data_IF_844419748005
#
_entry.id   IF_844419748005
#
_cell.length_a   1.000
_cell.length_b   1.000
_cell.length_c   1.000
_cell.angle_alpha   90.00
_cell.angle_beta   90.00
_cell.angle_gamma   90.00
#
_symmetry.space_group_name_H-M   'P 1'
#
loop_
_entity.id
_entity.type
_entity.pdbx_description
1 polymer ?
#
# COMPACT_ATOMS: atom_id res chain seq x y z
N UNK A 1 9.02 11.65 -20.53
CA UNK A 1 8.82 10.79 -19.65
C UNK A 1 7.61 11.40 -18.95
N UNK A 2 7.00 10.01 -18.33
CA UNK A 2 5.38 10.06 -18.24
C UNK A 2 5.26 10.89 -16.87
N UNK A 3 4.28 10.67 -16.09
CA UNK A 3 4.01 11.67 -14.93
C UNK A 3 4.69 9.98 -14.08
N UNK A 4 4.09 8.78 -14.39
CA UNK A 4 4.67 8.08 -13.24
C UNK A 4 6.12 7.56 -13.54
N UNK A 5 7.01 7.94 -14.80
CA UNK A 5 8.39 7.58 -14.53
C UNK A 5 8.97 8.89 -13.28
N UNK A 6 8.46 9.68 -13.26
CA UNK A 6 8.77 11.13 -12.37
C UNK A 6 8.12 10.55 -11.20
N UNK A 7 7.25 9.91 -10.98
CA UNK A 7 6.63 9.63 -9.49
C UNK A 7 7.92 8.40 -9.11
N UNK A 8 7.97 7.67 -9.74
CA UNK A 8 9.32 6.32 -9.74
C UNK A 8 10.46 6.86 -9.19
N UNK A 9 10.76 8.15 -9.79
CA UNK A 9 12.04 8.85 -9.72
C UNK A 9 12.13 9.54 -8.57
N UNK A 10 11.17 10.03 -7.89
CA UNK A 10 10.97 10.49 -6.39
C UNK A 10 10.64 9.62 -5.27
N UNK A 11 10.34 8.45 -5.69
CA UNK A 11 9.67 7.41 -5.09
C UNK A 11 11.17 6.64 -4.61
N UNK A 12 12.26 6.35 -5.38
CA UNK A 12 13.06 5.60 -5.32
C UNK A 12 13.81 6.08 -3.91
N UNK A 13 14.22 7.49 -3.57
CA UNK A 13 15.19 7.40 -2.70
C UNK A 13 14.20 7.45 -1.01
N UNK A 14 13.14 7.25 -1.27
CA UNK A 14 12.02 7.19 -0.04
C UNK A 14 11.75 5.39 0.29
N UNK A 15 11.94 4.99 -0.97
CA UNK A 15 11.67 3.36 -0.98
C UNK A 15 13.16 3.03 -0.36
N UNK A 16 14.23 3.40 -0.32
CA UNK A 16 15.38 3.25 0.73
C UNK A 16 15.38 3.69 1.64
N UNK A 17 14.96 4.97 2.23
CA UNK A 17 14.10 4.71 3.80
C UNK A 17 13.16 4.15 4.52
N UNK A 18 12.25 3.66 3.41
CA UNK A 18 11.43 2.35 4.00
C UNK A 18 12.05 1.03 3.92
N UNK A 19 13.24 0.78 3.17
CA UNK A 19 13.96 -0.49 3.73
C UNK A 19 14.88 -0.12 4.66
N UNK A 20 15.56 0.82 5.16
CA UNK A 20 16.13 0.91 5.86
C UNK A 20 15.30 1.45 7.42
N UNK A 21 14.17 1.58 7.29
CA UNK A 21 13.27 1.17 8.73
C UNK A 21 13.50 -0.07 9.31
N UNK A 22 13.49 0.07 10.69
CA UNK A 22 13.75 -1.35 11.50
C UNK A 22 12.92 -2.26 11.34
N UNK A 23 11.60 -1.82 11.24
CA UNK A 23 10.24 -2.47 10.76
C UNK A 23 10.39 -3.26 9.82
N UNK A 24 10.91 -3.43 8.17
CA UNK A 24 10.85 -3.58 7.43
C UNK A 24 12.26 -4.35 6.88
N UNK A 25 13.20 -4.03 7.83
CA UNK A 25 14.71 -4.63 8.11
C UNK A 25 14.54 -5.85 8.69
N UNK A 26 13.46 -5.38 10.36
CA UNK A 26 13.11 -7.06 10.67
C UNK A 26 12.61 -7.89 10.25
N UNK A 27 11.31 -7.39 9.52
CA UNK A 27 10.71 -8.58 8.46
C UNK A 27 12.22 -9.11 7.50
N UNK A 28 12.67 -8.27 6.55
CA UNK A 28 13.71 -8.89 6.11
C UNK A 28 14.48 -9.75 6.37
N UNK A 29 15.20 -9.53 7.44
CA UNK A 29 16.12 -10.53 8.46
C UNK A 29 14.92 -11.65 9.01
N UNK A 30 13.86 -11.36 8.98
CA UNK A 30 13.17 -12.78 9.91
C UNK A 30 13.39 -12.93 11.70
N UNK A 31 13.31 -11.47 11.46
CA UNK A 31 13.89 -10.88 13.49
C UNK A 31 12.62 -10.18 14.07
N UNK A 32 12.06 -10.00 13.72
CA UNK A 32 11.23 -8.54 13.89
C UNK A 32 10.71 -8.79 15.42
N UNK A 33 10.28 -8.27 16.61
CA UNK A 33 9.40 -8.55 17.52
C UNK A 33 7.94 -8.75 16.59
N UNK A 34 7.56 -10.20 17.34
CA UNK A 34 6.07 -10.68 17.25
C UNK A 34 5.41 -9.43 17.24
N UNK A 35 5.52 -8.68 18.46
CA UNK A 35 4.81 -7.85 18.87
C UNK A 35 4.45 -6.59 17.61
N UNK A 36 5.68 -6.19 17.42
CA UNK A 36 5.33 -4.81 16.29
C UNK A 36 4.73 -5.16 15.22
N UNK A 37 4.78 -6.78 14.68
CA UNK A 37 4.20 -7.14 13.63
C UNK A 37 2.77 -7.54 13.66
N UNK A 38 2.39 -7.68 14.90
CA UNK A 38 1.36 -7.86 15.41
C UNK A 38 -0.02 -6.22 15.38
N UNK A 39 0.73 -5.16 15.46
CA UNK A 39 0.03 -4.15 15.87
C UNK A 39 0.10 -3.53 14.65
N UNK A 40 1.39 -3.61 13.69
CA UNK A 40 1.29 -3.63 12.44
C UNK A 40 -0.20 -4.33 11.22
N UNK A 41 -0.34 -5.47 11.62
CA UNK A 41 -1.32 -6.00 10.87
C UNK A 41 -2.77 -5.73 11.59
N UNK A 42 -2.87 -5.20 12.76
CA UNK A 42 -4.02 -4.00 13.65
C UNK A 42 -4.33 -3.41 12.87
N UNK A 43 -3.34 -2.37 12.23
CA UNK A 43 -3.61 -1.35 11.80
C UNK A 43 -3.77 -1.15 10.10
N UNK A 44 -3.37 -1.95 9.77
CA UNK A 44 -3.54 -2.50 7.96
C UNK A 44 -4.37 -3.32 8.08
N UNK A 45 -5.47 -3.90 8.63
CA UNK A 45 -6.56 -3.95 8.57
C UNK A 45 -7.61 -3.07 8.69
N UNK A 46 -6.97 -2.49 9.27
CA UNK A 46 -8.08 -1.25 9.65
C UNK A 46 -7.51 -0.03 8.27
N UNK A 47 -6.72 0.24 7.88
CA UNK A 47 -6.25 0.94 6.81
C UNK A 47 -6.74 -0.17 4.97
N UNK A 48 -6.71 -1.43 5.50
CA UNK A 48 -7.64 -1.85 4.11
C UNK A 48 -8.78 -2.27 3.49
N UNK A 49 -9.75 -1.17 5.04
CA UNK A 49 -10.82 -1.04 4.73
C UNK A 49 -11.37 0.45 4.24
N UNK A 50 -10.47 1.07 4.55
CA UNK A 50 -10.62 2.62 3.74
C UNK A 50 -9.98 2.37 2.42
N UNK A 51 -8.97 1.90 1.92
CA UNK A 51 -8.16 1.33 1.04
C UNK A 51 -9.74 0.95 -0.04
N UNK A 52 -10.40 0.02 0.28
CA UNK A 52 -11.65 -0.52 -0.34
C UNK A 52 -12.65 0.72 -0.65
N UNK A 53 -12.63 1.36 0.00
CA UNK A 53 -13.46 3.26 -0.06
C UNK A 53 -13.09 3.95 -1.26
N UNK A 54 -11.41 4.18 -0.97
CA UNK A 54 -10.84 4.88 -1.88
C UNK A 54 -10.91 4.45 -3.18
N UNK A 55 -10.39 2.95 -3.99
CA UNK A 55 -10.84 2.10 -4.67
C UNK A 55 -12.29 2.41 -5.27
N UNK A 56 -13.42 2.07 -4.61
CA UNK A 56 -14.66 2.47 -5.08
C UNK A 56 -14.69 3.99 -5.23
N UNK A 57 -14.43 5.09 -4.27
CA UNK A 57 -14.80 6.47 -4.93
C UNK A 57 -14.03 6.64 -6.23
N UNK A 58 -12.89 6.13 -6.67
CA UNK A 58 -11.76 5.78 -7.88
C UNK A 58 -13.26 5.58 -8.98
N UNK A 59 -13.26 4.42 -8.90
CA UNK A 59 -14.19 4.00 -9.80
C UNK A 59 -15.60 4.36 -10.12
N UNK A 60 -16.33 5.01 -9.15
CA UNK A 60 -17.31 6.21 -9.37
C UNK A 60 -17.02 6.99 -10.68
N UNK A 61 -15.77 7.63 -10.29
CA UNK A 61 -15.37 8.75 -11.44
C UNK A 61 -14.76 8.38 -12.47
N UNK A 62 -14.33 6.79 -12.68
CA UNK A 62 -13.47 6.84 -14.06
C UNK A 62 -14.22 6.58 -14.90
N UNK A 63 -13.17 6.82 -15.78
CA UNK A 63 -13.45 6.85 -17.19
C UNK A 63 -13.85 4.88 -17.54
N UNK A 64 -14.61 5.02 -18.27
CA UNK A 64 -14.79 3.54 -19.11
C UNK A 64 -13.89 2.59 -18.93
N UNK A 65 -12.80 2.82 -19.37
CA UNK A 65 -11.77 1.82 -19.84
C UNK A 65 -11.13 1.57 -18.28
N UNK A 66 -11.04 2.27 -17.44
CA UNK A 66 -10.66 1.94 -16.01
C UNK A 66 -11.68 1.76 -15.19
N UNK A 67 -12.65 1.43 -15.21
CA UNK A 67 -14.04 1.22 -14.44
C UNK A 67 -13.69 0.05 -13.47
N UNK A 68 -13.30 -1.03 -14.75
CA UNK A 68 -13.50 -2.82 -14.34
C UNK A 68 -12.55 -2.62 -13.32
N UNK A 69 -11.07 -2.45 -13.76
CA UNK A 69 -10.17 -2.70 -12.95
C UNK A 69 -10.11 -2.11 -11.41
N UNK A 70 -10.44 -1.00 -11.54
CA UNK A 70 -11.06 -0.27 -10.00
C UNK A 70 -12.09 -0.59 -8.99
N UNK A 71 -13.21 -1.44 -9.79
CA UNK A 71 -13.86 -2.45 -9.44
C UNK A 71 -13.48 -3.13 -8.52
N UNK A 72 -12.89 -4.04 -9.63
CA UNK A 72 -11.99 -5.23 -9.21
C UNK A 72 -11.14 -5.72 -7.65
N UNK A 73 -10.20 -4.00 -8.29
CA UNK A 73 -9.70 -4.07 -6.89
C UNK A 73 -10.09 -3.70 -5.83
N UNK A 74 -11.36 -3.11 -5.45
CA UNK A 74 -11.90 -3.02 -4.24
C UNK A 74 -11.97 -3.97 -4.13
N UNK A 75 -13.29 -5.29 -4.80
CA UNK A 75 -13.27 -6.28 -4.73
C UNK A 75 -12.58 -7.21 -4.11
N UNK A 76 -11.14 -7.21 -4.91
CA UNK A 76 -10.40 -8.50 -4.34
C UNK A 76 -9.61 -7.79 -3.18
N UNK A 77 -9.11 -6.58 -3.20
CA UNK A 77 -8.74 -6.39 -1.73
C UNK A 77 -9.82 -6.52 -0.82
N UNK A 78 -11.07 -6.37 -1.03
CA UNK A 78 -12.73 -6.42 0.25
C UNK A 78 -12.22 -8.25 0.43
N UNK A 79 -12.76 -9.14 -0.49
CA UNK A 79 -12.83 -10.58 -0.65
C UNK A 79 -11.40 -11.38 -0.39
N UNK A 80 -10.61 -10.97 -0.89
CA UNK A 80 -9.35 -11.97 -0.86
C UNK A 80 -8.17 -11.21 -0.02
N UNK A 81 -7.60 -10.17 -0.10
CA UNK A 81 -6.80 -9.44 0.75
C UNK A 81 -7.13 -9.61 2.27
N UNK A 82 -8.43 -8.81 2.62
CA UNK A 82 -8.42 -8.77 3.56
C UNK A 82 -8.52 -10.20 4.35
N UNK A 83 -9.11 -11.47 3.55
CA UNK A 83 -9.27 -12.32 3.97
C UNK A 83 -7.92 -13.17 4.36
N UNK A 84 -7.39 -12.89 3.47
CA UNK A 84 -5.54 -13.58 3.56
C UNK A 84 -4.80 -12.57 4.94
N UNK A 85 -5.11 -11.82 4.99
CA UNK A 85 -4.56 -10.58 5.87
C UNK A 85 -4.98 -11.35 7.71
N UNK A 86 -6.49 -11.66 7.42
CA UNK A 86 -7.49 -12.56 8.88
C UNK A 86 -6.28 -13.69 9.12
N UNK A 87 -5.83 -13.98 7.72
CA UNK A 87 -5.39 -15.66 8.68
C UNK A 87 -3.81 -15.20 8.69
N UNK A 88 -3.19 -14.00 8.23
CA UNK A 88 -1.74 -13.87 8.51
C UNK A 88 -1.88 -12.92 10.03
N UNK A 89 -3.11 -12.48 10.59
CA UNK A 89 -3.28 -12.03 12.03
C UNK A 89 -3.11 -12.91 12.94
N UNK A 90 -3.93 -14.22 12.20
CA UNK A 90 -4.16 -14.91 13.32
C UNK A 90 -2.25 -15.66 13.65
N UNK A 91 -2.04 -16.19 13.16
CA UNK A 91 -0.96 -16.45 13.26
C UNK A 91 0.41 -15.35 14.01
N UNK A 92 -0.15 -14.38 14.45
CA UNK A 92 1.01 -13.45 15.40
C UNK A 92 -0.05 -13.11 16.46
N UNK A 93 -1.41 -13.41 16.81
CA UNK A 93 -2.21 -13.68 17.67
C UNK A 93 -2.77 -11.70 17.61
N UNK A 94 -2.70 -11.39 16.63
CA UNK A 94 -3.57 -10.05 16.18
C UNK A 94 -5.05 -9.92 16.53
N UNK A 95 -5.67 -9.14 17.55
CA UNK A 95 -7.30 -8.84 18.13
C UNK A 95 -7.59 -7.66 16.30
N UNK A 96 -7.97 -8.30 15.53
CA UNK A 96 -8.58 -7.66 14.29
C UNK A 96 -9.78 -6.85 14.78
N UNK A 97 -10.59 -7.64 15.96
CA UNK A 97 -12.33 -6.91 16.12
C UNK A 97 -11.86 -5.97 17.23
N UNK A 98 -10.97 -5.98 18.11
CA UNK A 98 -10.90 -5.20 19.13
C UNK A 98 -9.58 -3.57 18.72
N UNK A 99 -9.20 -3.88 17.31
CA UNK A 99 -8.02 -3.08 16.84
C UNK A 99 -9.31 -1.39 17.10
N UNK A 100 -7.88 -0.62 17.14
CA UNK A 100 -8.63 0.97 17.24
C UNK A 100 -7.64 1.95 16.43
N UNK A 101 -8.15 2.61 15.11
CA UNK A 101 -7.15 3.17 14.38
C UNK A 101 -6.36 4.05 15.43
N UNK A 102 -4.75 4.02 14.80
CA UNK A 102 -3.56 4.56 15.54
C UNK A 102 -3.76 6.03 14.44
N UNK A 103 -3.13 7.43 15.39
CA UNK A 103 -2.90 8.15 14.77
C UNK A 103 -1.93 8.24 13.23
N UNK A 104 -1.15 7.19 13.32
CA UNK A 104 -0.50 7.07 11.61
C UNK A 104 -1.48 6.81 10.47
N UNK A 105 -2.54 5.35 10.99
CA UNK A 105 -3.59 5.10 9.94
C UNK A 105 -4.52 5.79 9.71
N UNK A 106 -5.47 6.99 10.56
CA UNK A 106 -6.00 7.49 10.92
C UNK A 106 -5.95 8.75 9.83
N UNK A 107 -4.16 9.10 10.03
CA UNK A 107 -4.05 10.43 9.30
C UNK A 107 -3.53 10.05 7.67
N UNK A 108 -3.40 8.83 7.60
CA UNK A 108 -3.15 8.30 5.73
C UNK A 108 -4.39 8.13 5.30
N UNK A 109 -5.31 7.10 5.84
CA UNK A 109 -6.38 6.64 5.31
C UNK A 109 -7.45 8.12 5.01
N UNK A 110 -7.73 9.13 6.17
CA UNK A 110 -7.79 10.80 5.60
C UNK A 110 -7.71 10.93 4.44
N UNK A 111 -6.31 10.99 4.39
CA UNK A 111 -5.42 11.60 3.28
C UNK A 111 -5.92 10.86 1.90
N UNK A 112 -5.53 9.48 2.31
CA UNK A 112 -6.36 9.09 0.69
C UNK A 112 -8.07 9.18 0.68
N UNK A 113 -8.81 9.58 1.30
CA UNK A 113 -10.54 9.16 1.33
C UNK A 113 -10.30 10.89 0.42
N UNK A 114 -9.52 11.95 1.01
CA UNK A 114 -9.76 13.36 0.63
C UNK A 114 -9.05 13.53 -0.67
N UNK A 115 -8.51 12.70 -1.02
CA UNK A 115 -7.88 12.99 -1.80
C UNK A 115 -8.10 12.27 -3.05
N UNK A 116 -8.86 11.44 -3.20
CA UNK A 116 -9.48 10.52 -4.19
C UNK A 116 -10.75 11.40 -4.39
N UNK A 117 -11.47 12.63 -3.93
CA UNK A 117 -12.47 13.62 -4.08
C UNK A 117 -12.44 14.15 -5.83
N UNK A 118 -10.93 13.73 -6.64
CA UNK A 118 -10.48 14.18 -7.61
C UNK A 118 -10.09 12.62 -8.15
N UNK A 119 -10.65 12.14 -9.37
CA UNK A 119 -9.88 11.08 -9.84
C UNK A 119 -8.32 10.55 -10.05
N UNK A 120 -7.56 11.69 -11.13
CA UNK A 120 -6.15 11.40 -11.09
C UNK A 120 -5.03 11.88 -10.25
N UNK A 121 -6.08 13.38 -9.12
CA UNK A 121 -5.21 12.85 -8.14
C UNK A 121 -5.19 11.81 -6.94
N UNK A 122 -6.04 11.38 -6.62
CA UNK A 122 -6.74 10.16 -5.85
C UNK A 122 -5.87 8.84 -6.75
N UNK A 123 -5.81 8.54 -7.54
CA UNK A 123 -4.72 7.64 -8.13
C UNK A 123 -3.40 7.80 -7.76
N UNK A 124 -3.25 8.65 -7.50
CA UNK A 124 -1.62 10.09 -7.58
C UNK A 124 -1.25 9.21 -5.98
N UNK A 125 -2.27 9.75 -5.28
CA UNK A 125 -2.13 9.58 -3.65
C UNK A 125 -2.01 8.35 -3.38
N UNK A 126 -2.79 7.20 -3.99
CA UNK A 126 -2.95 5.48 -3.13
C UNK A 126 -1.71 5.16 -3.66
N UNK A 127 -1.11 5.50 -5.24
CA UNK A 127 0.31 4.73 -5.71
C UNK A 127 1.30 4.07 -5.10
N UNK A 128 1.77 5.33 -3.52
CA UNK A 128 3.14 4.76 -3.17
C UNK A 128 3.10 3.41 -2.44
N UNK A 129 1.95 3.61 -2.11
CA UNK A 129 1.42 2.41 -1.13
C UNK A 129 1.28 0.59 -2.70
N UNK A 130 0.34 0.91 -3.18
CA UNK A 130 0.87 -0.13 -4.19
C UNK A 130 2.27 -0.38 -5.00
N UNK A 131 3.11 0.98 -5.59
CA UNK A 131 4.38 0.87 -6.04
C UNK A 131 5.48 0.51 -4.57
N UNK A 132 5.66 1.12 -3.47
CA UNK A 132 6.05 0.90 -1.97
C UNK A 132 6.19 -0.82 -2.15
N UNK A 133 5.03 -1.16 -1.82
CA UNK A 133 4.86 -2.60 -0.91
C UNK A 133 5.38 -3.35 -1.95
N UNK A 134 4.80 -3.52 -3.51
CA UNK A 134 5.59 -4.55 -5.09
C UNK A 134 6.80 -4.12 -4.62
N UNK A 135 7.37 -2.84 -4.85
CA UNK A 135 8.71 -3.06 -4.82
C UNK A 135 9.54 -3.66 -3.63
N UNK A 136 9.04 -3.30 -2.43
CA UNK A 136 9.01 -3.81 -0.87
C UNK A 136 9.35 -5.62 -1.32
N UNK A 137 8.52 -5.83 -1.32
CA UNK A 137 8.21 -7.73 -1.78
C UNK A 137 9.45 -7.94 -2.66
N UNK A 138 9.40 -7.21 -3.96
CA UNK A 138 10.33 -7.46 -4.97
C UNK A 138 11.49 -7.77 -4.33
N UNK A 139 12.11 -6.56 -3.47
CA UNK A 139 13.69 -6.65 -3.06
C UNK A 139 14.09 -7.42 -2.24
N UNK A 140 12.64 -7.91 -0.86
CA UNK A 140 12.81 -8.62 0.37
C UNK A 140 12.61 -10.18 -0.17
N UNK A 141 12.01 -10.35 -1.60
CA UNK A 141 12.20 -11.51 -2.43
C UNK A 141 13.40 -12.21 -3.09
N UNK A 142 14.50 -10.97 -3.44
CA UNK A 142 15.69 -11.77 -3.43
C UNK A 142 16.29 -12.55 -2.50
N UNK A 143 16.61 -11.84 -0.80
CA UNK A 143 17.04 -12.92 0.23
C UNK A 143 15.58 -12.47 1.23
N UNK A 144 15.18 -13.90 0.82
CA UNK A 144 13.71 -14.05 1.68
C UNK A 144 14.20 -14.62 2.81
N UNK A 145 12.93 -13.94 3.85
CA UNK A 145 13.68 -14.59 5.72
C UNK A 145 13.08 -16.23 5.59
N UNK A 146 13.96 -16.50 6.79
CA UNK A 146 13.69 -17.67 6.80
C UNK A 146 12.44 -18.20 7.91
N UNK A 147 12.37 -17.16 8.90
CA UNK A 147 10.76 -17.21 9.36
C UNK A 147 9.67 -17.47 8.43
N UNK A 148 8.87 -18.49 8.62
CA UNK A 148 7.53 -18.46 7.03
C UNK A 148 6.77 -17.70 7.44
N UNK A 149 6.38 -16.94 8.20
CA UNK A 149 5.34 -16.25 8.59
C UNK A 149 5.82 -14.60 7.57
N UNK A 150 6.78 -14.34 7.94
CA UNK A 150 7.35 -13.10 7.36
C UNK A 150 7.45 -13.19 5.85
N UNK A 151 8.21 -14.31 5.60
CA UNK A 151 7.94 -14.97 4.20
C UNK A 151 6.97 -14.51 3.17
N UNK A 152 5.46 -15.32 4.01
CA UNK A 152 4.47 -14.97 2.94
C UNK A 152 3.78 -13.96 3.32
N UNK A 153 4.49 -13.18 4.23
CA UNK A 153 4.05 -11.42 3.92
C UNK A 153 5.23 -11.27 2.76
N UNK A 154 5.75 -11.56 2.73
CA UNK A 154 7.19 -10.85 1.28
C UNK A 154 6.23 -11.31 -0.18
N UNK A 155 6.25 -12.43 0.25
CA UNK A 155 5.87 -13.55 -1.13
C UNK A 155 4.48 -12.67 -1.77
N UNK A 156 3.44 -12.71 -0.99
CA UNK A 156 2.09 -11.70 -1.21
C UNK A 156 2.16 -10.04 -1.73
N UNK A 157 3.26 -9.66 -1.61
CA UNK A 157 3.98 -8.44 -2.47
C UNK A 157 4.78 -8.23 -3.04
N UNK A 158 5.53 -9.39 -3.32
CA UNK A 158 6.68 -9.91 -4.38
C UNK A 158 5.38 -10.86 -5.73
N UNK A 159 4.14 -10.80 -5.29
CA UNK A 159 3.45 -11.36 -6.26
C UNK A 159 3.10 -10.47 -8.04
N UNK A 160 4.03 -11.19 -9.07
CA UNK A 160 3.57 -10.49 -9.97
C UNK A 160 2.10 -9.70 -10.67
N UNK A 161 1.58 -10.88 -10.47
CA UNK A 161 -0.11 -10.45 -10.58
C UNK A 161 -0.35 -8.86 -9.85
N UNK A 162 0.36 -8.78 -8.29
CA UNK A 162 0.49 -7.28 -7.52
C UNK A 162 0.63 -6.31 -8.34
N UNK A 163 2.08 -6.80 -8.90
CA UNK A 163 3.37 -6.04 -9.74
C UNK A 163 2.48 -5.33 -10.93
N UNK A 164 1.55 -6.28 -11.91
CA UNK A 164 1.07 -5.97 -13.01
C UNK A 164 -0.29 -5.28 -12.54
N UNK A 165 -0.67 -5.31 -11.68
CA UNK A 165 -1.90 -3.73 -11.04
C UNK A 165 -1.17 -3.13 -10.92
N UNK A 166 -0.56 -2.69 -10.05
CA UNK A 166 0.79 -1.37 -10.18
C UNK A 166 0.91 -0.92 -11.12
N UNK A 167 1.85 -1.51 -12.15
CA UNK A 167 1.86 -1.17 -13.45
C UNK A 167 0.45 -0.73 -14.04
N UNK A 168 -0.94 -1.07 -14.02
CA UNK A 168 -1.83 -0.73 -14.39
C UNK A 168 -2.18 0.49 -13.87
N UNK A 169 -1.88 1.09 -12.40
CA UNK A 169 -2.30 2.07 -11.95
C UNK A 169 -1.39 3.09 -12.36
N UNK A 170 -0.22 3.05 -12.73
CA UNK A 170 0.98 4.06 -13.39
C UNK A 170 0.18 4.23 -14.68
N UNK A 171 -0.12 3.78 -15.24
CA UNK A 171 -0.95 3.72 -16.93
C UNK A 171 -1.91 4.72 -16.39
N UNK A 172 -2.52 4.37 -15.61
CA UNK A 172 -4.22 4.97 -15.65
C UNK A 172 -3.69 6.45 -15.15
N UNK A 173 -2.62 6.89 -14.45
CA UNK A 173 -2.25 8.19 -13.98
C UNK A 173 -1.75 8.92 -15.14
N UNK A 174 -0.59 8.30 -15.96
CA UNK A 174 -0.43 8.75 -17.10
C UNK A 174 -1.59 9.17 -18.38
N UNK A 175 -2.42 8.45 -18.09
CA UNK A 175 -4.07 8.27 -18.90
C UNK A 175 -4.31 9.68 -18.24
N UNK A 176 -4.64 9.50 -16.80
CA UNK A 176 -5.63 10.60 -16.60
C UNK A 176 -5.22 12.10 -16.25
N UNK A 177 -3.85 12.10 -16.74
CA UNK A 177 -2.80 13.56 -17.04
C UNK A 177 -3.49 14.49 -15.36
N UNK A 178 -3.18 14.30 -15.13
CA UNK A 178 -3.69 15.18 -13.59
C UNK A 178 -1.88 15.91 -13.07
N UNK A 179 -2.33 17.44 -12.80
CA UNK A 179 -1.44 18.20 -13.17
C UNK A 179 -0.13 17.77 -12.54
N UNK A 180 1.06 17.99 -13.18
CA UNK A 180 2.20 16.81 -12.58
C UNK A 180 2.62 17.44 -10.94
N UNK A 181 2.81 18.73 -10.65
CA UNK A 181 3.31 19.15 -9.80
C UNK A 181 2.44 18.66 -8.42
N UNK A 182 0.97 18.63 -8.85
CA UNK A 182 0.00 18.35 -8.15
C UNK A 182 0.39 16.42 -7.60
N UNK A 183 0.26 15.95 -8.48
CA UNK A 183 0.58 14.57 -8.26
C UNK A 183 1.81 14.22 -7.71
N UNK A 184 2.88 15.01 -8.33
CA UNK A 184 3.93 14.88 -7.33
C UNK A 184 4.05 15.12 -5.70
N UNK A 185 3.15 16.05 -5.58
CA UNK A 185 2.88 16.16 -4.00
C UNK A 185 2.28 15.44 -3.34
N UNK A 186 1.26 14.92 -3.95
CA UNK A 186 0.78 13.85 -3.28
C UNK A 186 1.29 12.28 -3.49
N UNK A 187 2.17 12.48 -4.07
CA UNK A 187 3.13 10.71 -4.07
C UNK A 187 3.81 11.63 -3.40
N UNK A 188 4.43 12.21 -2.65
CA UNK A 188 5.26 12.61 -2.01
C UNK A 188 4.74 12.60 -0.36
N UNK A 189 3.60 13.11 -0.39
CA UNK A 189 2.52 12.60 0.76
C UNK A 189 2.17 11.40 1.61
N UNK A 190 2.06 10.88 0.12
CA UNK A 190 1.29 9.43 0.49
C UNK A 190 3.23 8.43 0.80
N UNK A 191 4.32 8.40 0.26
CA UNK A 191 5.41 8.01 0.59
C UNK A 191 5.93 8.49 2.25
N UNK A 192 5.53 9.85 2.67
CA UNK A 192 6.06 10.31 3.94
C UNK A 192 4.82 9.54 4.99
N UNK A 193 3.60 9.07 4.62
CA UNK A 193 2.61 8.55 5.23
C UNK A 193 2.90 6.96 5.10
N UNK A 194 3.51 6.46 4.16
CA UNK A 194 3.84 4.84 4.23
C UNK A 194 5.41 5.00 5.46
N UNK A 195 5.95 5.42 5.25
CA UNK A 195 7.19 5.73 6.11
C UNK A 195 6.74 5.92 8.01
N UNK A 196 5.88 7.07 8.04
CA UNK A 196 5.29 7.18 9.23
C UNK A 196 4.43 6.27 9.82
N UNK A 197 4.16 5.02 8.77
CA UNK A 197 2.97 3.97 9.20
C UNK A 197 3.62 2.43 9.87
N UNK A 198 5.28 2.82 8.93
CA UNK A 198 6.08 1.55 9.81
C UNK A 198 6.59 1.52 10.88
N UNK A 199 5.88 3.19 11.69
CA UNK A 199 6.01 3.47 12.96
C UNK A 199 5.23 3.07 14.20
N UNK A 200 4.35 2.06 13.51
CA UNK A 200 3.31 1.70 14.23
C UNK A 200 3.99 0.97 15.31
N UNK A 201 3.51 0.99 16.75
CA UNK A 201 3.84 0.63 18.15
C UNK A 201 3.83 -1.00 18.16
#
# INVERSE_FOLDING_TARGET
MSISDKLHAIGRPLLSDQLAHPTVAGIGRGDLPEQVFRSWLEQDYLFLLDYVRVFARLAWQAPDGHLGDLVDLAHTTYHDELSLHRSMSAGFGADLEGAVKGPACAAYTRFLLESAATYGEGLAALYPCMWGYSSLGQILAENPPAEPRYRAWVDTYADPGFAALTERIARMIDEADPAPERAEALFREGMAHELAFWDVP
#
